data_IF_030546315788
#
_entry.id   IF_030546315788
#
_cell.length_a   1.000
_cell.length_b   1.000
_cell.length_c   1.000
_cell.angle_alpha   90.00
_cell.angle_beta   90.00
_cell.angle_gamma   90.00
#
_symmetry.space_group_name_H-M   'P 1'
#
loop_
_entity.id
_entity.type
_entity.pdbx_description
1 polymer ?
#
# COMPACT_ATOMS: atom_id res chain seq x y z
N UNK A 1 -14.08 -2.92 25.86
CA UNK A 1 -13.90 -1.76 24.81
C UNK A 1 -15.26 -1.72 23.78
N UNK A 2 -15.98 -0.94 23.77
CA UNK A 2 -16.94 -0.99 22.60
C UNK A 2 -16.35 -1.45 21.56
N UNK A 3 -17.09 -1.57 20.92
CA UNK A 3 -16.74 -1.90 18.85
C UNK A 3 -17.63 -1.05 18.48
N UNK A 4 -16.44 0.50 18.11
CA UNK A 4 -16.85 1.22 17.53
C UNK A 4 -17.53 0.94 15.91
N UNK A 5 -17.75 -0.15 15.64
CA UNK A 5 -18.05 -0.45 14.62
C UNK A 5 -20.24 -0.59 13.92
N UNK A 6 -20.47 0.65 12.78
CA UNK A 6 -19.07 0.62 11.43
C UNK A 6 -18.19 1.58 11.93
N UNK A 7 -16.84 1.06 11.06
CA UNK A 7 -15.83 2.51 11.08
C UNK A 7 -16.99 3.32 10.26
N UNK A 8 -16.80 4.76 10.32
CA UNK A 8 -17.21 5.73 9.57
C UNK A 8 -16.01 6.26 8.66
N UNK A 9 -15.96 5.96 7.23
CA UNK A 9 -14.89 6.52 6.50
C UNK A 9 -15.43 7.73 5.44
N UNK A 10 -15.00 8.77 5.66
CA UNK A 10 -15.39 9.69 4.49
C UNK A 10 -14.58 9.46 3.45
N UNK A 11 -15.10 9.20 2.17
CA UNK A 11 -13.98 9.12 0.41
C UNK A 11 -14.69 10.25 0.02
N UNK A 12 -13.41 10.78 -0.57
CA UNK A 12 -13.81 11.59 -1.50
C UNK A 12 -13.98 10.86 -3.48
N UNK A 13 -14.21 11.40 -4.04
CA UNK A 13 -14.01 11.17 -5.85
C UNK A 13 -13.11 11.40 -5.74
N UNK A 14 -12.50 10.04 -6.78
CA UNK A 14 -10.57 10.30 -7.26
C UNK A 14 -11.33 10.83 -8.58
N UNK A 15 -10.02 11.90 -8.62
CA UNK A 15 -10.02 12.71 -9.45
C UNK A 15 -9.56 12.07 -10.95
N UNK A 16 -8.59 11.06 -11.18
CA UNK A 16 -8.47 10.56 -12.41
C UNK A 16 -8.60 9.13 -11.96
N UNK A 17 -8.37 8.15 -12.92
CA UNK A 17 -8.11 6.33 -13.10
C UNK A 17 -7.18 6.38 -12.17
N UNK A 18 -6.01 6.79 -12.10
CA UNK A 18 -4.90 6.34 -10.88
C UNK A 18 -4.58 7.00 -10.14
N UNK A 19 -5.71 7.95 -9.28
CA UNK A 19 -6.03 8.63 -8.15
C UNK A 19 -6.43 7.70 -6.79
N UNK A 20 -6.38 6.67 -7.26
CA UNK A 20 -7.65 5.79 -6.29
C UNK A 20 -6.72 5.53 -5.18
N UNK A 21 -5.42 5.15 -5.29
CA UNK A 21 -4.37 4.99 -4.06
C UNK A 21 -4.44 6.02 -3.20
N UNK A 22 -4.04 7.53 -3.59
CA UNK A 22 -3.88 8.52 -3.14
C UNK A 22 -5.52 9.18 -2.13
N UNK A 23 -6.32 8.76 -2.99
CA UNK A 23 -7.63 9.34 -3.03
C UNK A 23 -8.13 8.54 -1.13
N UNK A 24 -7.97 7.06 -1.75
CA UNK A 24 -7.83 6.31 -0.24
C UNK A 24 -7.13 6.28 1.17
N UNK A 25 -5.87 6.95 0.55
CA UNK A 25 -5.05 7.16 1.69
C UNK A 25 -5.49 8.54 2.40
N UNK A 26 -6.07 9.53 1.79
CA UNK A 26 -6.17 10.72 2.01
C UNK A 26 -7.79 10.66 3.06
N UNK A 27 -8.96 9.10 2.39
CA UNK A 27 -9.37 9.07 3.38
C UNK A 27 -8.94 8.41 5.06
N UNK A 28 -8.25 7.94 4.62
CA UNK A 28 -7.56 7.28 6.10
C UNK A 28 -7.37 8.82 6.62
N UNK A 29 -6.22 9.46 6.47
CA UNK A 29 -6.26 11.06 7.27
C UNK A 29 -7.00 11.53 7.57
N UNK A 30 -7.97 11.92 6.82
CA UNK A 30 -9.60 12.20 7.38
C UNK A 30 -10.20 11.89 8.68
N UNK A 31 -9.87 10.16 8.35
CA UNK A 31 -10.28 9.32 9.56
C UNK A 31 -9.47 9.73 10.88
N UNK A 32 -8.68 9.54 10.68
CA UNK A 32 -7.28 10.18 12.21
C UNK A 32 -7.61 11.70 12.13
N UNK A 33 -8.47 12.22 11.83
CA UNK A 33 -8.27 13.53 12.25
C UNK A 33 -7.60 14.61 11.37
N UNK A 34 -7.07 14.25 10.59
CA UNK A 34 -6.03 14.55 10.27
C UNK A 34 -6.02 15.94 8.51
N UNK A 35 -5.89 17.28 8.29
CA UNK A 35 -6.29 18.25 7.58
C UNK A 35 -5.56 18.34 7.00
N UNK A 36 -5.31 17.17 6.33
CA UNK A 36 -4.58 17.28 5.11
C UNK A 36 -5.67 17.32 3.66
N UNK A 37 -5.00 18.33 2.76
CA UNK A 37 -6.02 18.01 1.46
C UNK A 37 -5.59 17.14 0.26
N UNK A 38 -6.94 16.78 -0.34
CA UNK A 38 -6.27 15.35 -1.46
C UNK A 38 -5.15 15.99 -2.20
N UNK A 39 -5.23 17.28 -2.94
CA UNK A 39 -4.13 17.16 -3.84
C UNK A 39 -3.01 17.02 -3.26
N UNK A 40 -2.81 17.60 -2.30
CA UNK A 40 -1.49 17.30 -1.57
C UNK A 40 -1.17 16.20 -1.44
N UNK A 41 -1.82 15.00 -1.12
CA UNK A 41 -1.30 13.87 -1.11
C UNK A 41 -1.54 13.44 -2.25
N UNK A 42 -2.27 13.60 -3.62
CA UNK A 42 -1.80 13.21 -5.15
C UNK A 42 -0.50 13.53 -5.60
N UNK A 43 -0.01 14.67 -5.00
CA UNK A 43 1.35 15.39 -5.48
C UNK A 43 2.39 14.44 -4.57
N UNK A 44 2.08 14.21 -3.43
CA UNK A 44 2.68 13.48 -2.40
C UNK A 44 3.05 12.34 -2.66
N UNK A 45 2.26 11.38 -3.62
CA UNK A 45 2.50 10.06 -3.75
C UNK A 45 2.63 9.62 -5.31
N UNK A 46 4.01 9.34 -5.42
CA UNK A 46 4.44 8.50 -6.52
C UNK A 46 3.32 7.80 -7.58
N UNK A 47 3.15 8.23 -8.69
CA UNK A 47 2.14 7.54 -9.72
C UNK A 47 3.57 6.79 -10.38
N UNK A 48 2.77 5.40 -11.26
CA UNK A 48 3.75 4.21 -12.52
C UNK A 48 3.32 4.99 -13.09
N UNK A 49 4.31 5.06 -14.67
CA UNK A 49 3.97 5.29 -16.04
C UNK A 49 3.01 4.61 -16.15
N UNK A 50 2.47 3.46 -15.79
CA UNK A 50 1.88 2.71 -16.92
C UNK A 50 0.72 2.67 -15.90
N UNK A 51 0.22 3.74 -14.85
CA UNK A 51 -1.14 4.18 -14.17
C UNK A 51 -1.10 3.39 -12.57
N UNK A 52 -1.45 3.74 -11.51
CA UNK A 52 -1.45 3.43 -10.75
C UNK A 52 -0.65 3.66 -9.86
N UNK A 53 -0.87 3.44 -8.39
CA UNK A 53 0.31 3.73 -7.40
C UNK A 53 0.38 2.13 -6.04
N UNK A 54 1.73 1.99 -5.81
CA UNK A 54 2.48 1.09 -5.38
C UNK A 54 2.00 1.40 -3.66
N UNK A 55 1.27 0.22 -2.84
CA UNK A 55 0.97 0.83 -1.85
C UNK A 55 2.40 1.43 -0.87
N UNK A 56 3.43 0.67 -1.07
CA UNK A 56 4.20 1.15 -0.72
C UNK A 56 4.60 2.73 -0.60
N UNK A 57 4.46 3.44 -1.88
CA UNK A 57 4.19 4.63 -1.91
C UNK A 57 3.69 5.54 -0.95
N UNK A 58 2.05 4.70 -0.80
CA UNK A 58 1.13 5.44 -0.22
C UNK A 58 2.04 5.17 1.63
N UNK A 59 2.24 3.87 2.17
CA UNK A 59 3.22 4.07 3.00
C UNK A 59 4.49 4.76 3.38
N UNK A 60 5.13 5.16 2.53
CA UNK A 60 5.65 5.91 2.45
C UNK A 60 5.68 7.96 3.05
N UNK A 61 4.25 7.77 2.23
CA UNK A 61 3.52 9.28 2.28
C UNK A 61 3.34 8.95 3.94
N UNK A 62 2.73 8.25 4.56
CA UNK A 62 2.20 7.98 5.73
C UNK A 62 3.23 7.85 6.50
N UNK A 63 4.36 7.19 6.03
CA UNK A 63 5.74 7.61 7.41
C UNK A 63 6.11 9.29 7.59
N UNK A 64 5.97 10.05 6.16
CA UNK A 64 6.40 11.32 6.01
C UNK A 64 5.73 11.95 6.73
N UNK A 65 4.46 11.73 7.34
CA UNK A 65 3.39 12.39 8.02
C UNK A 65 3.34 12.03 9.60
N UNK A 66 4.67 11.25 10.00
CA UNK A 66 4.58 10.76 10.94
C UNK A 66 3.77 9.64 11.83
N UNK A 67 2.99 9.10 10.83
CA UNK A 67 2.27 7.97 10.76
C UNK A 67 2.89 6.61 11.52
N UNK A 68 2.74 5.57 11.67
CA UNK A 68 3.23 4.52 11.49
C UNK A 68 2.63 3.83 10.28
N UNK A 69 2.99 2.97 9.57
CA UNK A 69 2.68 2.07 8.48
C UNK A 69 3.26 0.65 8.25
N UNK A 70 2.27 0.03 8.22
CA UNK A 70 2.15 -1.94 8.07
C UNK A 70 1.58 -2.39 6.88
N UNK A 71 2.76 -2.78 6.19
CA UNK A 71 2.08 -3.21 4.91
C UNK A 71 2.08 -5.27 4.66
N UNK A 72 1.07 -5.75 4.41
CA UNK A 72 0.73 -7.24 4.41
C UNK A 72 1.01 -7.58 2.82
N UNK A 73 1.84 -8.40 2.44
CA UNK A 73 2.67 -8.23 1.15
C UNK A 73 1.87 -9.79 1.16
N UNK A 74 1.21 -9.75 -0.02
CA UNK A 74 1.00 -11.15 -0.80
C UNK A 74 1.39 -11.18 -2.37
N UNK A 75 2.52 -10.22 -2.91
CA UNK A 75 3.30 -9.93 -3.93
C UNK A 75 4.38 -10.77 -4.02
N UNK A 76 4.13 -12.01 -4.73
CA UNK A 76 5.04 -13.51 -4.37
C UNK A 76 6.00 -12.82 -5.91
N UNK A 77 5.56 -12.02 -6.78
CA UNK A 77 6.76 -11.61 -7.86
C UNK A 77 7.94 -10.35 -7.29
N UNK A 78 7.97 -10.22 -5.99
CA UNK A 78 8.27 -9.08 -5.18
C UNK A 78 8.89 -9.89 -4.08
N UNK A 79 8.85 -10.79 -3.04
CA UNK A 79 8.85 -10.97 -1.84
C UNK A 79 9.16 -12.72 -2.20
N UNK A 80 9.95 -13.29 -1.23
CA UNK A 80 9.47 -14.46 -0.93
C UNK A 80 8.73 -14.61 0.20
N UNK A 81 8.03 -15.88 0.66
CA UNK A 81 7.28 -16.25 1.64
C UNK A 81 8.19 -16.52 3.11
N UNK A 82 9.27 -17.04 2.23
CA UNK A 82 10.33 -17.71 3.24
C UNK A 82 10.88 -17.07 4.33
N UNK A 83 10.63 -15.17 3.64
CA UNK A 83 11.49 -14.20 4.37
C UNK A 83 10.20 -13.79 5.48
N UNK A 84 9.46 -14.51 5.90
CA UNK A 84 8.71 -14.40 7.19
C UNK A 84 9.27 -14.49 8.28
N UNK A 85 9.20 -13.64 9.26
CA UNK A 85 10.26 -13.15 10.81
C UNK A 85 11.18 -12.92 10.52
N UNK A 86 11.91 -12.10 9.27
CA UNK A 86 13.22 -10.95 9.25
C UNK A 86 12.76 -10.23 9.70
N UNK A 87 13.96 -9.83 10.26
CA UNK A 87 14.52 -8.19 10.56
C UNK A 87 14.09 -7.26 9.55
N UNK A 88 13.47 -5.94 9.44
CA UNK A 88 13.87 -4.76 8.52
C UNK A 88 15.35 -5.05 7.63
N UNK A 89 16.22 -4.93 8.76
CA UNK A 89 17.69 -4.98 7.83
C UNK A 89 17.87 -6.18 6.97
N UNK A 90 17.32 -7.42 7.62
CA UNK A 90 17.90 -8.57 7.10
C UNK A 90 16.48 -8.65 5.63
N UNK A 91 15.75 -8.43 5.48
CA UNK A 91 14.64 -7.67 4.29
C UNK A 91 15.41 -6.92 3.08
N UNK A 92 16.08 -5.71 3.88
CA UNK A 92 16.65 -4.32 3.16
C UNK A 92 17.78 -5.52 2.54
N UNK A 93 18.08 -6.13 2.99
CA UNK A 93 19.94 -6.67 2.44
C UNK A 93 19.16 -7.70 1.32
N UNK A 94 17.86 -8.99 1.89
CA UNK A 94 17.76 -9.26 0.66
C UNK A 94 16.96 -8.86 -0.77
N UNK A 95 16.29 -7.83 -0.03
CA UNK A 95 15.72 -7.26 -1.59
C UNK A 95 17.08 -6.51 -2.48
N UNK A 96 18.28 -5.86 -1.49
CA UNK A 96 19.57 -5.20 -2.15
C UNK A 96 19.96 -6.75 -3.30
N UNK A 97 20.04 -7.64 -2.75
CA UNK A 97 20.79 -9.05 -3.82
C UNK A 97 19.84 -9.17 -4.79
N UNK A 98 18.50 -9.49 -3.96
CA UNK A 98 17.38 -9.60 -5.26
C UNK A 98 17.51 -8.63 -6.66
N UNK A 99 17.76 -7.11 -5.94
CA UNK A 99 17.95 -6.19 -7.34
C UNK A 99 19.25 -6.11 -7.98
N UNK A 100 20.52 -7.16 -7.34
CA UNK A 100 21.49 -7.01 -8.19
C UNK A 100 20.82 -8.45 -9.64
N UNK A 101 20.12 -9.18 -9.34
CA UNK A 101 19.86 -10.62 -10.28
C UNK A 101 18.25 -9.63 -11.29
N UNK A 102 17.77 -8.78 -11.01
CA UNK A 102 16.80 -8.68 -11.73
C UNK A 102 16.67 -7.00 -12.28
N UNK A 103 17.25 -6.69 -13.38
CA UNK A 103 17.44 -5.43 -13.86
C UNK A 103 16.13 -4.78 -14.60
N UNK A 104 15.00 -5.52 -14.27
CA UNK A 104 13.65 -4.98 -14.96
C UNK A 104 13.62 -3.67 -14.05
N UNK A 105 13.29 -2.31 -15.06
CA UNK A 105 13.26 -1.24 -14.56
C UNK A 105 12.24 -0.72 -12.83
N UNK A 106 11.15 -1.61 -13.59
CA UNK A 106 9.95 -1.81 -12.28
C UNK A 106 10.02 -2.46 -11.28
N UNK A 107 11.08 -3.48 -11.19
CA UNK A 107 11.43 -3.88 -9.85
C UNK A 107 12.49 -3.24 -9.25
N UNK A 108 13.35 -2.75 -10.15
CA UNK A 108 14.60 -1.65 -9.44
C UNK A 108 13.80 -0.11 -8.69
N UNK A 109 12.66 -0.10 -9.05
CA UNK A 109 11.57 0.64 -8.60
C UNK A 109 10.80 0.83 -7.61
N UNK A 110 9.91 -0.63 -7.38
CA UNK A 110 9.83 -1.45 -6.46
C UNK A 110 10.84 -1.69 -4.98
N UNK A 111 12.10 -2.36 -5.06
CA UNK A 111 12.73 -2.69 -4.54
C UNK A 111 13.57 -1.48 -3.38
N UNK A 112 13.83 -0.45 -4.52
CA UNK A 112 14.87 0.72 -3.92
C UNK A 112 13.19 1.57 -3.25
N UNK A 113 11.90 1.65 -3.53
CA UNK A 113 10.74 2.37 -2.12
C UNK A 113 10.59 1.33 -1.29
N UNK A 114 10.72 -0.20 -1.35
CA UNK A 114 10.78 -0.88 0.08
C UNK A 114 11.87 -1.01 0.73
N UNK A 115 13.24 -0.57 0.07
CA UNK A 115 14.15 -0.11 1.18
C UNK A 115 14.18 0.92 1.94
N UNK A 116 13.49 2.00 1.15
CA UNK A 116 13.26 3.32 1.78
C UNK A 116 12.29 2.66 3.00
N UNK A 117 11.31 2.39 2.61
CA UNK A 117 10.25 2.48 3.66
C UNK A 117 10.93 1.47 4.82
N UNK A 118 11.44 0.25 4.48
CA UNK A 118 11.93 -0.54 5.62
C UNK A 118 12.82 0.60 6.68
N UNK A 119 13.91 1.17 5.92
CA UNK A 119 15.09 2.25 6.30
C UNK A 119 13.67 3.08 7.00
N UNK A 120 13.16 3.24 6.84
CA UNK A 120 12.22 4.97 7.64
C UNK A 120 11.13 4.21 8.75
N UNK A 121 11.75 3.38 9.05
CA UNK A 121 10.46 2.09 10.15
C UNK A 121 9.23 1.93 9.86
N UNK A 122 8.89 2.01 8.54
CA UNK A 122 8.05 0.53 8.09
C UNK A 122 7.70 -0.37 8.19
N UNK A 123 6.85 -1.09 8.36
CA UNK A 123 6.77 -2.44 8.70
C UNK A 123 6.32 -3.56 7.47
N UNK A 124 6.91 -4.93 7.17
CA UNK A 124 6.34 -5.77 6.17
C UNK A 124 6.20 -6.66 6.88
N UNK A 125 4.90 -7.69 6.49
CA UNK A 125 4.38 -9.05 7.21
C UNK A 125 4.53 -8.98 6.05
N UNK A 126 4.38 -10.79 6.46
CA UNK A 126 3.87 -11.83 5.23
C UNK A 126 2.57 -12.72 5.76
N UNK A 127 1.86 -12.56 7.00
CA UNK A 127 0.97 -13.21 7.82
C UNK A 127 -0.40 -13.16 6.68
N UNK A 128 -0.53 -14.32 6.75
CA UNK A 128 -1.58 -14.67 5.37
C UNK A 128 -3.03 -14.20 6.30
N UNK A 129 -3.95 -13.19 5.17
CA UNK A 129 -5.30 -12.96 5.20
C UNK A 129 -5.78 -13.31 5.95
N UNK A 130 -7.11 -13.26 6.92
CA UNK A 130 -7.95 -13.93 7.82
C UNK A 130 -9.03 -13.36 8.44
N UNK A 131 -10.19 -13.80 8.56
CA UNK A 131 -11.03 -13.02 9.17
C UNK A 131 -10.75 -12.36 10.73
N UNK A 132 -10.03 -13.00 11.70
CA UNK A 132 -9.15 -12.56 12.64
C UNK A 132 -8.58 -11.50 12.86
N UNK A 133 -7.45 -11.41 11.73
CA UNK A 133 -6.80 -10.57 11.39
C UNK A 133 -7.23 -8.82 10.73
N UNK A 134 -8.65 -8.99 10.34
CA UNK A 134 -9.20 -7.63 9.71
C UNK A 134 -9.59 -7.56 11.45
N UNK A 135 -10.58 -8.80 12.44
CA UNK A 135 -10.82 -7.80 13.15
C UNK A 135 -10.33 -7.73 14.51
N UNK A 136 -9.22 -7.89 14.62
CA UNK A 136 -8.43 -7.12 15.31
C UNK A 136 -7.82 -5.72 14.92
N UNK A 137 -7.79 -5.19 14.15
CA UNK A 137 -7.75 -3.80 13.54
C UNK A 137 -9.12 -3.25 14.03
N UNK A 138 -10.36 -3.78 13.12
CA UNK A 138 -11.65 -2.99 13.14
C UNK A 138 -11.50 -3.18 14.84
N UNK A 139 -11.72 -3.61 15.86
CA UNK A 139 -12.26 -3.83 16.92
C UNK A 139 -11.31 -3.08 17.86
N UNK A 140 -10.20 -2.54 17.13
CA UNK A 140 -9.58 -0.98 17.49
C UNK A 140 -9.76 -0.03 16.81
N UNK A 141 -10.49 0.48 15.86
CA UNK A 141 -11.07 0.97 15.04
C UNK A 141 -10.29 1.70 14.26
N UNK A 142 -8.91 0.95 13.65
CA UNK A 142 -7.83 1.09 12.73
C UNK A 142 -8.19 0.71 11.08
N UNK A 143 -8.51 1.65 10.33
CA UNK A 143 -8.71 1.26 8.67
C UNK A 143 -7.87 0.65 8.00
N UNK A 144 -7.80 -0.19 7.23
CA UNK A 144 -7.69 -0.93 6.64
C UNK A 144 -7.25 -0.16 4.67
N UNK A 145 -6.60 0.02 4.62
CA UNK A 145 -5.93 0.07 2.91
C UNK A 145 -5.84 -0.73 2.25
N UNK A 146 -6.91 -1.31 1.19
CA UNK A 146 -6.59 -3.03 0.57
C UNK A 146 -5.99 -2.41 -0.72
N UNK A 147 -5.24 -3.18 -1.10
CA UNK A 147 -5.14 -3.18 -3.15
C UNK A 147 -6.27 -4.46 -3.82
N UNK A 148 -7.60 -4.05 -4.43
CA UNK A 148 -8.43 -5.19 -4.60
C UNK A 148 -8.21 -5.17 -6.77
N UNK A 149 -8.54 -5.97 -6.93
CA UNK A 149 -8.46 -6.26 -8.54
C UNK A 149 -9.58 -6.23 -8.68
N UNK A 150 -10.19 -5.26 -9.32
CA UNK A 150 -11.93 -4.58 -9.54
C UNK A 150 -12.19 -5.96 -10.37
N UNK A 151 -11.53 -6.63 -11.05
CA UNK A 151 -12.37 -7.62 -12.47
C UNK A 151 -12.29 -9.16 -10.51
N UNK A 152 -11.69 -8.70 -10.14
CA UNK A 152 -12.19 -9.64 -9.03
C UNK A 152 -13.58 -9.45 -8.19
N UNK A 153 -13.66 -8.12 -7.81
CA UNK A 153 -14.43 -7.30 -7.24
C UNK A 153 -16.21 -7.10 -7.79
N UNK A 154 -15.75 -7.18 -8.84
CA UNK A 154 -17.13 -6.89 -9.59
C UNK A 154 -17.49 -8.07 -10.66
N UNK A 155 -16.55 -9.06 -10.33
CA UNK A 155 -16.57 -10.64 -11.06
C UNK A 155 -16.69 -9.94 -13.19
N UNK A 156 -16.16 -8.63 -13.17
CA UNK A 156 -16.04 -8.29 -14.30
C UNK A 156 -14.63 -8.98 -15.37
N UNK A 157 -14.96 -8.55 -16.54
CA UNK A 157 -14.07 -8.97 -17.49
C UNK A 157 -12.76 -7.90 -17.33
N UNK A 158 -11.39 -8.13 -17.36
CA UNK A 158 -10.33 -7.25 -17.21
C UNK A 158 -10.57 -6.56 -18.34
N UNK A 159 -10.27 -5.05 -17.88
CA UNK A 159 -10.51 -4.29 -19.15
C UNK A 159 -9.03 -3.84 -19.61
N UNK A 160 -8.94 -3.75 -20.97
CA UNK A 160 -7.26 -3.62 -21.15
C UNK A 160 -7.64 -2.06 -22.16
N UNK A 161 -6.60 -1.09 -21.55
CA UNK A 161 -6.91 0.39 -22.65
C UNK A 161 -5.66 -0.16 -23.54
N UNK A 162 -6.00 0.35 -24.75
CA UNK A 162 -4.98 -0.25 -25.98
C UNK A 162 -3.80 0.58 -25.69
N UNK A 163 -2.50 -0.09 -25.62
CA UNK A 163 -1.34 0.31 -25.73
C UNK A 163 -0.41 0.98 -26.59
N UNK A 164 -1.41 0.78 -28.48
CA UNK A 164 -1.11 1.23 -29.37
C UNK A 164 -1.85 2.45 -29.81
N UNK A 165 -1.66 3.27 -29.38
CA UNK A 165 -1.99 4.48 -30.76
C UNK A 165 -1.29 5.24 -30.02
#
# INVERSE_FOLDING_TARGET
>A
MESNFPINIDIEKQPTDCTCGPTCLHAVYRYFESDVVLDSVIEGVRALEDGGTLGVFLGLNALSRNYSAQIYSYNLSTFDPSWGGLTSEELIQKLREQAKHKAAKKFQLKSKAYIEFLSRGGKLSFQQLSVELLQRYFSCGIPILTGLSATYLYGSKREYTDKNL
#
